data_IF_945567327548
#
_entry.id   IF_945567327548
#
_cell.length_a   1.000
_cell.length_b   1.000
_cell.length_c   1.000
_cell.angle_alpha   90.00
_cell.angle_beta   90.00
_cell.angle_gamma   90.00
#
_symmetry.space_group_name_H-M   'P 1'
#
loop_
_entity.id
_entity.type
_entity.pdbx_description
1 polymer ?
#
# COMPACT_ATOMS: atom_id res chain seq x y z
N UNK A 1 -11.39 18.10 6.03
CA UNK A 1 -10.74 16.71 5.95
C UNK A 1 -11.87 15.80 5.29
N UNK A 2 -12.14 14.75 4.22
CA UNK A 2 -13.20 13.92 3.15
C UNK A 2 -12.99 12.59 3.26
N UNK A 3 -13.77 11.75 3.60
CA UNK A 3 -13.82 10.47 3.29
C UNK A 3 -15.13 9.80 3.18
N UNK A 4 -15.05 9.17 2.19
CA UNK A 4 -16.32 8.77 1.12
C UNK A 4 -17.12 7.73 2.30
N UNK A 5 -16.79 7.11 3.80
CA UNK A 5 -17.34 6.72 4.57
C UNK A 5 -17.12 8.10 5.74
N UNK A 6 -18.15 8.82 5.78
CA UNK A 6 -18.37 9.79 6.45
C UNK A 6 -17.88 9.82 8.11
N UNK A 7 -18.16 8.77 9.18
CA UNK A 7 -17.84 8.21 10.52
C UNK A 7 -16.35 8.25 10.24
N UNK A 8 -15.37 7.64 9.58
CA UNK A 8 -13.76 7.62 9.38
C UNK A 8 -13.15 9.38 9.55
N UNK A 9 -13.96 10.17 8.71
CA UNK A 9 -13.50 11.87 8.96
C UNK A 9 -14.14 12.17 10.23
N UNK A 10 -15.35 12.13 10.38
CA UNK A 10 -16.04 12.72 12.12
C UNK A 10 -15.06 12.27 13.12
N UNK A 11 -14.42 10.73 12.96
CA UNK A 11 -13.37 10.82 14.26
C UNK A 11 -12.00 11.69 14.46
N UNK A 12 -11.54 12.44 13.12
CA UNK A 12 -11.13 13.44 13.54
C UNK A 12 -11.23 14.95 13.66
N UNK A 13 -12.89 15.15 14.06
CA UNK A 13 -13.63 16.79 14.24
C UNK A 13 -12.90 17.13 15.93
N UNK A 14 -12.85 16.35 16.75
CA UNK A 14 -12.24 16.38 18.02
C UNK A 14 -10.60 16.15 18.16
N UNK A 15 -9.72 16.46 16.82
CA UNK A 15 -8.55 17.02 16.59
C UNK A 15 -8.34 18.46 15.99
N UNK A 16 -9.60 19.06 15.75
CA UNK A 16 -9.71 20.31 15.22
C UNK A 16 -9.42 20.46 13.75
N UNK A 17 -9.87 19.31 12.60
CA UNK A 17 -10.40 19.09 11.89
C UNK A 17 -11.97 19.50 10.96
N UNK A 18 -11.73 19.98 10.12
CA UNK A 18 -12.97 20.86 9.60
C UNK A 18 -13.51 19.43 8.97
N UNK A 19 -14.77 18.56 8.52
CA UNK A 19 -15.35 17.75 7.77
C UNK A 19 -16.35 18.20 6.77
N UNK A 20 -15.87 18.17 5.61
CA UNK A 20 -16.97 18.59 4.63
C UNK A 20 -17.34 17.34 3.75
N UNK A 21 -18.29 17.35 2.90
CA UNK A 21 -18.69 16.63 2.20
C UNK A 21 -18.34 16.14 0.90
N UNK A 22 -17.20 16.75 0.46
CA UNK A 22 -16.68 16.18 -0.75
C UNK A 22 -14.93 16.89 -1.27
N UNK A 23 -14.29 16.12 -2.08
CA UNK A 23 -12.92 16.25 -2.25
C UNK A 23 -12.38 17.56 -2.05
N UNK A 24 -13.60 18.04 -3.71
CA UNK A 24 -13.68 19.54 -3.67
C UNK A 24 -14.05 21.01 -2.76
N UNK A 25 -14.62 20.09 -1.52
CA UNK A 25 -14.40 21.07 -0.25
C UNK A 25 -13.44 20.85 0.71
N UNK A 26 -13.16 19.93 0.87
CA UNK A 26 -11.64 19.45 0.92
C UNK A 26 -10.52 20.48 0.60
N UNK A 27 -10.14 20.48 -0.73
CA UNK A 27 -9.23 21.44 -1.87
C UNK A 27 -9.19 22.85 -1.21
N UNK A 28 -10.37 23.32 -1.34
CA UNK A 28 -11.15 24.99 -1.49
C UNK A 28 -10.16 25.52 -0.25
N UNK A 29 -9.37 26.47 -0.69
CA UNK A 29 -8.47 27.34 0.22
C UNK A 29 -7.65 26.70 0.57
N UNK A 30 -7.32 25.29 0.39
CA UNK A 30 -6.02 24.87 1.10
C UNK A 30 -4.72 25.19 0.03
N UNK A 31 -3.75 25.31 0.77
CA UNK A 31 -2.22 25.31 0.01
C UNK A 31 -2.03 23.73 -0.65
N UNK A 32 -2.12 22.99 0.93
CA UNK A 32 -1.49 21.43 0.64
C UNK A 32 -2.67 20.44 0.67
N UNK A 33 -2.67 19.50 -0.34
CA UNK A 33 -3.88 18.36 -0.15
C UNK A 33 -3.21 17.18 -0.41
N UNK A 34 -3.71 16.48 0.82
CA UNK A 34 -3.01 15.12 0.59
C UNK A 34 -3.83 14.11 0.43
N UNK A 35 -4.04 13.36 -0.26
CA UNK A 35 -4.91 12.18 -0.91
C UNK A 35 -3.78 10.58 -0.62
N UNK A 36 -4.46 10.01 0.30
CA UNK A 36 -4.62 8.74 1.18
C UNK A 36 -5.77 7.74 0.75
N UNK A 37 -5.53 6.85 -0.61
CA UNK A 37 -6.62 6.25 -1.30
C UNK A 37 -6.45 4.94 -1.36
N UNK A 38 -7.10 4.18 -2.05
CA UNK A 38 -7.43 2.38 -1.97
C UNK A 38 -6.31 2.27 -3.46
N UNK A 39 -6.32 2.68 -4.45
CA UNK A 39 -6.18 2.32 -5.84
C UNK A 39 -6.25 3.69 -6.64
N UNK A 40 -5.47 3.33 -8.19
CA UNK A 40 -5.92 4.31 -9.43
C UNK A 40 -7.16 4.96 -9.57
N UNK A 41 -8.06 3.77 -9.83
CA UNK A 41 -9.56 4.59 -10.09
C UNK A 41 -10.22 4.87 -8.94
N UNK A 42 -9.83 4.60 -8.02
CA UNK A 42 -10.25 5.69 -6.72
C UNK A 42 -9.54 6.94 -6.49
N UNK A 43 -8.24 7.03 -6.98
CA UNK A 43 -7.00 8.51 -6.72
C UNK A 43 -7.87 9.34 -8.09
N UNK A 44 -7.72 8.83 -9.05
CA UNK A 44 -8.88 9.80 -10.45
C UNK A 44 -10.16 10.15 -10.21
N UNK A 45 -10.65 9.44 -9.39
CA UNK A 45 -12.29 9.77 -9.36
C UNK A 45 -12.01 10.91 -7.98
N UNK A 46 -11.65 10.79 -6.85
CA UNK A 46 -11.12 11.88 -5.71
C UNK A 46 -10.37 13.25 -6.52
N UNK A 47 -9.65 13.17 -7.21
CA UNK A 47 -8.90 13.95 -8.20
C UNK A 47 -9.83 15.13 -9.13
N UNK A 48 -10.06 14.19 -10.17
CA UNK A 48 -10.80 14.28 -11.24
C UNK A 48 -12.35 14.42 -11.44
N UNK A 49 -12.78 13.80 -10.36
CA UNK A 49 -14.10 13.30 -10.47
C UNK A 49 -15.24 15.06 -10.71
N UNK A 50 -16.20 14.80 -10.59
CA UNK A 50 -16.99 16.37 -11.04
C UNK A 50 -16.85 17.28 -9.50
N UNK A 51 -16.91 16.68 -8.27
CA UNK A 51 -16.67 17.19 -7.38
C UNK A 51 -15.12 16.57 -6.36
N UNK A 52 -13.99 16.22 -7.50
CA UNK A 52 -12.58 16.22 -6.93
C UNK A 52 -12.11 17.52 -6.91
N UNK A 53 -11.05 17.36 -6.36
CA UNK A 53 -10.09 17.96 -5.25
C UNK A 53 -9.54 18.97 -6.34
N UNK A 54 -9.59 18.58 -7.91
CA UNK A 54 -8.77 19.59 -8.92
C UNK A 54 -9.61 20.59 -9.10
N UNK A 55 -10.81 20.57 -8.72
CA UNK A 55 -11.80 21.46 -9.01
C UNK A 55 -12.16 22.68 -7.53
N UNK A 56 -11.34 22.15 -6.50
CA UNK A 56 -11.35 23.22 -5.94
C UNK A 56 -10.09 23.70 -5.24
N UNK A 57 -8.85 23.04 -5.92
CA UNK A 57 -7.60 23.71 -5.77
C UNK A 57 -7.47 25.33 -6.72
N UNK A 58 -6.72 26.10 -5.76
CA UNK A 58 -6.28 27.30 -7.18
C UNK A 58 -5.34 27.00 -7.62
N UNK A 59 -4.65 27.74 -8.48
CA UNK A 59 -3.34 27.85 -8.96
C UNK A 59 -2.57 27.95 -8.02
N UNK A 60 -1.02 27.07 -8.31
CA UNK A 60 0.05 26.92 -7.16
C UNK A 60 -0.20 25.52 -5.93
N UNK A 61 -1.89 25.58 -5.90
CA UNK A 61 -1.27 24.12 -5.03
C UNK A 61 -0.93 22.78 -5.10
N UNK A 62 -0.42 23.07 -4.03
CA UNK A 62 0.61 21.45 -4.10
C UNK A 62 -0.50 20.30 -3.41
N UNK A 63 -0.69 19.23 -4.27
CA UNK A 63 -1.30 17.72 -4.40
C UNK A 63 0.10 16.96 -4.00
N UNK A 64 -0.36 16.10 -2.68
CA UNK A 64 0.90 14.96 -2.41
C UNK A 64 -0.50 13.77 -2.59
N UNK A 65 0.18 12.76 -3.05
CA UNK A 65 -0.23 11.73 -3.43
C UNK A 65 0.44 10.75 -2.70
N UNK A 66 -0.34 10.07 -1.78
CA UNK A 66 0.45 9.05 -0.50
C UNK A 66 -0.05 8.19 -0.90
N UNK A 67 -1.02 7.58 -1.66
CA UNK A 67 -1.38 6.39 -2.29
C UNK A 67 -0.49 5.53 -2.78
N UNK A 68 -0.54 3.90 -2.97
CA UNK A 68 0.17 3.45 -3.49
C UNK A 68 -0.40 3.18 -5.25
N UNK A 69 -0.40 3.09 -6.22
CA UNK A 69 -0.49 3.47 -7.65
C UNK A 69 1.17 3.39 -8.24
N UNK A 70 0.74 2.60 -9.88
CA UNK A 70 1.75 2.62 -10.61
C UNK A 70 2.24 3.87 -10.79
N UNK A 71 3.55 3.86 -11.76
CA UNK A 71 4.31 5.35 -11.94
C UNK A 71 3.53 5.98 -12.92
N UNK A 72 2.87 4.99 -14.55
CA UNK A 72 1.89 5.76 -15.40
C UNK A 72 1.10 6.27 -14.90
N UNK A 73 0.46 6.12 -13.76
CA UNK A 73 -0.65 6.47 -13.34
C UNK A 73 -0.36 7.90 -12.52
N UNK A 74 0.61 7.99 -11.38
CA UNK A 74 1.48 9.01 -11.31
C UNK A 74 1.76 10.26 -11.93
N UNK A 75 2.46 9.78 -13.13
CA UNK A 75 2.86 10.54 -14.06
C UNK A 75 1.68 11.35 -15.00
N UNK A 76 0.28 10.56 -15.15
CA UNK A 76 -0.64 10.56 -15.90
C UNK A 76 -1.26 11.80 -15.05
N UNK A 77 -1.38 11.93 -13.43
CA UNK A 77 -2.15 12.83 -12.48
C UNK A 77 -1.35 14.14 -12.79
N UNK A 78 0.21 13.75 -12.45
CA UNK A 78 1.07 15.18 -12.19
C UNK A 78 0.36 16.16 -13.59
N UNK A 79 0.98 15.46 -14.59
CA UNK A 79 0.43 16.19 -16.46
C UNK A 79 -0.64 16.52 -16.21
N UNK A 80 -2.22 15.86 -15.49
CA UNK A 80 -3.44 16.88 -15.36
C UNK A 80 -3.03 18.18 -14.72
N UNK A 81 -2.27 17.83 -13.40
CA UNK A 81 -2.73 18.95 -11.93
C UNK A 81 -1.56 20.21 -12.60
N UNK A 82 -0.99 19.89 -13.40
CA UNK A 82 0.32 20.98 -14.31
C UNK A 82 -0.44 21.64 -15.29
N UNK A 83 -1.63 20.97 -16.15
CA UNK A 83 -2.52 21.37 -17.07
C UNK A 83 -3.50 22.10 -16.41
N UNK A 84 -3.94 22.25 -14.89
CA UNK A 84 -4.48 23.36 -14.68
C UNK A 84 -3.97 24.17 -13.39
N UNK A 85 -2.46 24.55 -13.68
CA UNK A 85 -1.52 25.22 -12.83
C UNK A 85 -1.37 24.78 -11.28
N UNK A 86 -1.63 23.83 -11.32
CA UNK A 86 -1.34 23.27 -10.12
C UNK A 86 -0.12 22.14 -10.17
N UNK A 87 0.42 22.00 -8.51
CA UNK A 87 1.87 21.31 -8.35
C UNK A 87 1.57 20.29 -7.71
N UNK A 88 2.23 18.62 -8.40
CA UNK A 88 1.72 17.35 -7.90
C UNK A 88 3.13 16.75 -7.47
N UNK A 89 3.20 16.16 -6.15
CA UNK A 89 4.13 15.26 -5.81
C UNK A 89 3.44 13.77 -5.42
N UNK A 90 4.09 12.49 -5.57
CA UNK A 90 3.92 11.42 -5.05
C UNK A 90 4.81 11.00 -3.68
N UNK A 91 4.26 10.54 -2.89
CA UNK A 91 4.43 10.22 -1.43
C UNK A 91 4.14 8.82 -0.99
N UNK A 92 4.05 7.72 -1.57
CA UNK A 92 3.79 6.80 -1.19
C UNK A 92 4.35 6.18 -0.03
N UNK A 93 3.71 5.64 1.20
CA UNK A 93 4.55 5.22 2.38
C UNK A 93 4.47 3.82 2.86
N UNK A 94 5.20 3.61 3.59
CA UNK A 94 5.58 1.45 4.29
C UNK A 94 5.75 2.34 6.03
N UNK A 95 5.29 1.02 6.66
CA UNK A 95 5.15 0.97 7.78
C UNK A 95 4.01 0.67 8.62
N UNK A 96 2.69 0.51 7.90
CA UNK A 96 1.40 -0.01 8.26
C UNK A 96 1.08 1.19 9.18
N UNK A 97 -0.31 0.75 9.62
CA UNK A 97 -1.28 1.43 10.60
C UNK A 97 -0.55 1.94 12.22
N UNK A 98 0.81 1.36 12.28
CA UNK A 98 0.97 1.05 13.66
C UNK A 98 2.35 2.47 14.04
N UNK A 99 2.96 2.30 12.64
CA UNK A 99 3.63 3.12 12.08
C UNK A 99 3.44 4.73 11.53
N UNK A 100 2.10 4.74 11.27
CA UNK A 100 0.90 6.11 11.12
C UNK A 100 0.79 6.63 12.21
N UNK A 101 0.17 5.75 12.84
CA UNK A 101 -0.67 6.22 14.56
C UNK A 101 0.76 6.69 15.20
N UNK A 102 1.97 6.31 14.97
CA UNK A 102 3.22 6.96 16.26
C UNK A 102 4.39 7.97 14.90
N UNK A 103 3.99 8.29 13.85
CA UNK A 103 4.13 9.30 12.81
C UNK A 103 5.88 8.62 12.28
N UNK A 104 6.07 7.71 12.41
CA UNK A 104 7.11 6.70 11.85
C UNK A 104 7.48 6.27 10.54
N UNK A 105 6.17 6.47 9.44
CA UNK A 105 6.41 6.02 7.92
C UNK A 105 7.65 6.17 7.91
N UNK A 106 7.92 5.55 6.46
CA UNK A 106 9.21 5.39 5.76
C UNK A 106 8.18 6.20 4.24
N UNK A 107 8.34 7.04 3.94
CA UNK A 107 8.01 8.05 2.94
C UNK A 107 8.62 8.05 1.84
N UNK A 108 8.44 7.48 0.51
CA UNK A 108 8.84 7.38 -0.97
C UNK A 108 8.87 8.52 -1.55
N UNK A 109 9.66 9.79 -2.21
CA UNK A 109 8.58 10.42 -2.99
C UNK A 109 8.96 10.86 -4.54
N UNK A 110 8.01 10.48 -4.93
CA UNK A 110 8.61 11.00 -6.54
C UNK A 110 8.06 12.54 -6.59
N UNK A 111 9.02 13.56 -7.61
CA UNK A 111 8.57 14.99 -8.12
C UNK A 111 10.09 15.79 -8.07
N UNK A 112 9.55 17.07 -8.10
CA UNK A 112 10.73 18.25 -8.30
C UNK A 112 11.52 18.43 -7.05
N UNK A 113 12.62 18.72 -6.89
CA UNK A 113 13.34 19.07 -5.53
C UNK A 113 12.27 20.29 -4.96
N UNK A 114 11.32 21.22 -5.71
CA UNK A 114 10.89 21.93 -5.13
C UNK A 114 9.75 21.75 -4.47
N UNK A 115 8.68 20.71 -5.10
CA UNK A 115 7.97 20.29 -4.39
C UNK A 115 8.15 19.62 -3.55
N UNK A 116 9.16 19.06 -3.59
CA UNK A 116 9.97 17.91 -2.37
C UNK A 116 9.97 18.96 -1.27
N UNK A 117 10.42 20.03 -1.42
CA UNK A 117 10.98 20.74 -0.27
C UNK A 117 10.13 21.45 0.58
N UNK A 118 9.16 21.92 -0.14
CA UNK A 118 7.80 22.55 0.11
C UNK A 118 6.95 21.86 0.79
N UNK A 119 6.60 20.28 0.54
CA UNK A 119 6.23 19.27 1.12
C UNK A 119 6.91 18.78 2.43
N UNK A 120 8.08 18.56 2.78
CA UNK A 120 9.14 18.38 3.50
C UNK A 120 8.23 18.35 5.09
N UNK A 121 8.56 19.66 5.05
CA UNK A 121 7.92 19.80 7.20
C UNK A 121 6.72 19.01 7.61
N UNK A 122 5.44 18.91 6.23
CA UNK A 122 4.33 18.28 6.32
C UNK A 122 4.74 16.34 6.43
N UNK A 123 5.62 16.31 5.77
CA UNK A 123 5.69 14.66 5.57
C UNK A 123 6.68 14.39 6.75
N UNK A 124 7.28 15.61 7.47
CA UNK A 124 8.09 15.00 8.77
C UNK A 124 6.99 14.94 9.99
N UNK A 125 5.84 15.20 9.92
CA UNK A 125 5.19 15.15 11.09
C UNK A 125 4.42 13.73 11.04
N UNK A 126 4.68 12.95 9.56
CA UNK A 126 3.85 11.61 9.26
C UNK A 126 5.04 10.37 9.21
N UNK A 127 6.24 10.76 9.31
CA UNK A 127 7.28 9.67 8.81
C UNK A 127 8.98 10.58 9.31
N UNK A 128 9.56 8.77 9.69
CA UNK A 128 10.66 8.95 10.23
C UNK A 128 11.92 8.90 9.37
N UNK A 129 11.46 8.46 7.76
CA UNK A 129 12.65 7.84 7.10
C UNK A 129 12.11 8.62 5.79
N UNK A 130 12.44 9.92 5.45
CA UNK A 130 11.86 10.67 4.14
C UNK A 130 13.00 10.63 2.90
N UNK A 131 12.58 9.97 1.61
CA UNK A 131 13.34 9.31 1.04
C UNK A 131 12.84 10.21 -0.56
N UNK A 132 13.37 11.42 -1.44
CA UNK A 132 13.28 12.03 -2.60
C UNK A 132 14.07 11.33 -3.44
N UNK A 133 12.80 10.09 -4.03
CA UNK A 133 13.65 8.79 -4.87
C UNK A 133 13.90 9.40 -6.05
N UNK A 134 13.74 10.64 -6.73
CA UNK A 134 14.05 11.45 -7.95
C UNK A 134 12.74 11.63 -8.91
N UNK A 135 12.52 12.03 -9.75
CA UNK A 135 11.43 12.35 -10.69
C UNK A 135 10.37 11.91 -10.42
N UNK A 136 9.09 12.28 -10.68
CA UNK A 136 7.78 11.61 -10.55
C UNK A 136 7.55 10.01 -11.42
N UNK A 137 7.03 9.26 -10.67
CA UNK A 137 7.46 7.87 -10.77
C UNK A 137 8.01 6.89 -10.24
N UNK A 138 9.07 7.86 -9.58
CA UNK A 138 10.43 6.96 -8.76
C UNK A 138 9.88 6.75 -7.35
N UNK A 139 9.24 7.12 -6.75
CA UNK A 139 8.21 7.07 -5.29
C UNK A 139 7.42 5.78 -5.59
N UNK A 140 6.75 6.11 -6.40
CA UNK A 140 5.95 4.72 -7.24
C UNK A 140 6.60 3.80 -7.65
N UNK A 141 7.69 3.71 -8.11
CA UNK A 141 8.61 2.46 -8.41
C UNK A 141 9.26 2.00 -7.00
N UNK A 142 9.82 2.74 -6.27
CA UNK A 142 10.16 2.62 -4.91
C UNK A 142 9.50 1.52 -4.04
N UNK A 143 8.43 2.54 -4.29
CA UNK A 143 7.05 1.47 -3.08
C UNK A 143 6.82 0.15 -3.62
N UNK A 144 6.51 -0.05 -5.23
CA UNK A 144 6.35 -1.21 -5.43
C UNK A 144 7.08 -2.13 -5.62
N UNK A 145 8.66 -1.75 -5.50
CA UNK A 145 9.65 -3.20 -5.69
C UNK A 145 9.62 -3.51 -4.12
N UNK A 146 9.49 -2.38 -2.89
CA UNK A 146 9.12 -2.83 -1.48
C UNK A 146 8.09 -4.04 -1.61
N UNK A 147 6.93 -3.66 -2.12
CA UNK A 147 6.03 -4.51 -1.59
C UNK A 147 5.99 -5.77 -2.46
N UNK A 148 6.46 -5.70 -3.56
CA UNK A 148 6.82 -7.04 -4.60
C UNK A 148 8.12 -8.28 -3.39
N UNK A 149 8.62 -7.79 -3.27
CA UNK A 149 9.89 -8.05 -2.06
C UNK A 149 9.22 -9.17 -1.16
N UNK A 150 7.98 -8.01 -0.11
CA UNK A 150 7.30 -8.74 0.89
C UNK A 150 6.44 -9.71 0.27
N UNK A 151 5.83 -9.42 -0.55
CA UNK A 151 4.58 -10.72 -1.01
C UNK A 151 5.46 -11.65 -1.34
N UNK A 152 6.69 -11.91 -2.21
CA UNK A 152 7.26 -13.17 -2.29
C UNK A 152 7.72 -13.37 -0.92
N UNK A 153 8.02 -12.91 0.31
CA UNK A 153 8.24 -13.41 1.45
C UNK A 153 7.65 -14.04 2.53
N UNK A 154 6.22 -13.61 2.15
CA UNK A 154 5.06 -14.00 2.81
C UNK A 154 4.59 -15.58 1.80
N UNK A 155 4.71 -15.43 0.86
CA UNK A 155 4.29 -16.42 0.03
C UNK A 155 5.30 -17.71 0.00
N UNK A 156 6.64 -17.46 0.10
CA UNK A 156 7.73 -18.30 0.38
C UNK A 156 7.84 -18.78 1.88
N UNK A 157 7.19 -18.05 2.81
CA UNK A 157 6.55 -18.57 4.62
C UNK A 157 6.10 -19.40 4.67
N UNK A 158 4.79 -19.24 3.68
CA UNK A 158 3.87 -20.07 3.49
C UNK A 158 3.92 -21.48 3.11
N UNK A 159 4.71 -21.04 1.74
CA UNK A 159 5.21 -22.80 1.06
C UNK A 159 6.04 -23.31 2.11
N UNK A 160 7.11 -22.58 2.51
CA UNK A 160 7.52 -22.87 3.72
C UNK A 160 6.94 -23.88 4.83
N UNK A 161 6.07 -23.27 5.46
CA UNK A 161 5.55 -23.78 6.36
C UNK A 161 4.57 -25.20 6.03
N UNK A 162 4.07 -24.85 5.18
CA UNK A 162 2.89 -25.97 4.25
C UNK A 162 4.27 -27.57 4.02
N UNK A 163 5.36 -27.24 3.33
CA UNK A 163 6.06 -28.21 3.01
C UNK A 163 6.89 -29.23 4.72
N UNK A 164 7.10 -28.05 5.54
CA UNK A 164 7.56 -28.95 6.37
C UNK A 164 6.71 -29.52 7.08
N UNK A 165 5.35 -28.75 7.74
CA UNK A 165 4.14 -29.69 8.48
C UNK A 165 3.88 -30.81 7.51
N UNK A 166 3.85 -31.04 6.27
CA UNK A 166 3.63 -32.30 5.61
C UNK A 166 4.57 -33.21 5.98
N UNK A 167 5.58 -33.13 5.71
CA UNK A 167 7.06 -33.84 6.51
C UNK A 167 7.10 -34.56 8.01
N UNK A 168 5.88 -33.48 8.61
CA UNK A 168 6.02 -34.26 9.71
C UNK A 168 6.45 -33.29 11.02
N UNK A 169 6.85 -32.51 10.20
CA UNK A 169 7.53 -31.27 11.80
C UNK A 169 6.69 -29.99 12.03
N UNK A 170 7.22 -29.88 13.27
CA UNK A 170 6.05 -28.93 14.36
C UNK A 170 6.05 -27.73 13.39
N UNK A 171 5.23 -26.98 13.04
CA UNK A 171 4.79 -26.00 12.68
C UNK A 171 6.23 -24.45 13.64
N UNK A 172 5.85 -24.72 14.80
CA UNK A 172 6.06 -24.08 15.58
C UNK A 172 7.60 -24.00 15.06
N UNK A 173 8.04 -24.91 15.31
CA UNK A 173 10.10 -25.10 15.48
C UNK A 173 9.96 -24.62 13.59
N UNK A 174 9.70 -24.57 13.12
CA UNK A 174 9.99 -23.94 11.62
C UNK A 174 9.50 -22.64 11.71
N UNK A 175 8.48 -22.28 11.97
CA UNK A 175 8.04 -20.43 11.99
C UNK A 175 9.42 -19.75 12.83
N UNK A 176 10.28 -20.77 13.85
CA UNK A 176 11.38 -20.00 14.30
C UNK A 176 12.12 -19.72 13.34
N UNK A 177 12.87 -21.24 12.94
CA UNK A 177 13.73 -21.12 12.06
C UNK A 177 13.47 -19.84 11.02
N UNK A 178 12.30 -19.83 10.23
CA UNK A 178 12.05 -19.07 9.16
C UNK A 178 11.96 -17.53 9.45
N UNK A 179 11.61 -17.56 10.65
CA UNK A 179 11.93 -16.08 11.36
C UNK A 179 13.40 -15.03 11.08
N UNK A 180 14.32 -16.03 11.41
CA UNK A 180 15.58 -15.70 11.30
C UNK A 180 16.25 -15.29 9.86
N UNK A 181 14.81 -15.19 8.64
CA UNK A 181 15.28 -14.81 7.59
C UNK A 181 15.24 -13.65 7.12
N UNK A 182 13.85 -13.49 7.98
CA UNK A 182 12.94 -12.04 7.33
C UNK A 182 12.14 -11.12 8.92
N UNK A 183 12.44 -10.28 9.06
CA UNK A 183 11.61 -9.57 10.60
C UNK A 183 9.85 -9.71 9.76
N UNK A 184 9.74 -9.36 8.68
CA UNK A 184 8.38 -9.91 8.27
C UNK A 184 8.07 -11.13 8.54
N UNK A 185 8.58 -12.19 8.65
CA UNK A 185 8.27 -13.19 8.75
C UNK A 185 8.03 -13.58 10.65
N UNK A 186 8.96 -13.22 11.27
CA UNK A 186 8.59 -12.80 13.00
C UNK A 186 7.67 -12.18 13.22
N UNK A 187 7.17 -10.94 12.52
CA UNK A 187 6.09 -10.95 12.80
C UNK A 187 4.49 -11.52 12.38
N UNK A 188 4.93 -12.07 11.89
CA UNK A 188 3.19 -12.78 10.74
C UNK A 188 3.19 -14.06 10.99
N UNK A 189 4.30 -15.07 11.11
CA UNK A 189 4.31 -16.59 11.79
C UNK A 189 3.12 -16.67 12.78
N UNK A 190 3.84 -16.01 13.90
CA UNK A 190 3.09 -16.55 15.12
C UNK A 190 1.00 -16.30 14.91
N UNK A 191 0.68 -15.45 14.25
CA UNK A 191 -0.52 -15.35 13.54
C UNK A 191 -1.22 -16.51 12.96
N UNK A 192 -0.46 -17.12 11.69
CA UNK A 192 -0.66 -17.89 10.74
C UNK A 192 -0.79 -19.25 11.80
N UNK A 193 0.49 -19.62 12.84
CA UNK A 193 -0.06 -20.87 13.45
C UNK A 193 -1.16 -21.01 14.14
N UNK A 194 -1.07 -19.32 14.68
CA UNK A 194 -2.73 -19.38 15.71
C UNK A 194 -4.06 -19.04 14.81
N UNK A 195 -3.90 -19.14 12.99
CA UNK A 195 -4.97 -19.18 12.36
C UNK A 195 -5.80 -18.04 12.87
N UNK A 196 -5.51 -17.25 13.26
CA UNK A 196 -5.32 -15.43 12.72
C UNK A 196 -5.02 -14.61 11.70
N UNK A 197 -5.96 -14.55 10.59
CA UNK A 197 -6.40 -13.89 9.68
C UNK A 197 -6.37 -12.70 9.73
N UNK A 198 -7.24 -12.05 10.87
CA UNK A 198 -7.26 -10.80 11.05
C UNK A 198 -6.43 -9.63 10.04
N UNK A 199 -7.22 -8.82 9.53
CA UNK A 199 -6.39 -8.20 7.97
C UNK A 199 -5.58 -6.77 8.88
N UNK A 200 -4.17 -7.00 9.05
CA UNK A 200 -3.11 -6.05 9.17
C UNK A 200 -2.85 -5.22 7.74
N UNK A 201 -2.78 -6.27 6.61
CA UNK A 201 -2.48 -5.49 5.54
C UNK A 201 -3.71 -6.53 4.37
N UNK A 202 -4.91 -6.17 3.92
CA UNK A 202 -5.88 -7.31 3.30
C UNK A 202 -4.98 -7.92 2.17
N UNK A 203 -5.46 -9.10 2.22
CA UNK A 203 -4.89 -9.71 0.64
C UNK A 203 -5.26 -9.22 -0.20
N UNK A 204 -6.87 -8.75 -0.68
CA UNK A 204 -6.99 -7.66 -2.16
C UNK A 204 -6.40 -6.33 -2.37
N UNK A 205 -5.63 -5.50 -1.11
CA UNK A 205 -4.71 -4.76 -1.12
C UNK A 205 -2.89 -5.31 -1.87
N UNK A 206 -3.09 -6.27 -1.01
CA UNK A 206 -2.10 -6.97 -1.74
C UNK A 206 -1.91 -7.64 -3.06
N UNK A 207 -2.89 -7.62 -3.45
CA UNK A 207 -2.81 -8.28 -4.55
C UNK A 207 -2.43 -7.04 -6.27
N UNK A 208 -3.49 -6.26 -5.35
CA UNK A 208 -3.58 -4.87 -6.42
C UNK A 208 -2.26 -4.66 -5.97
N UNK A 209 -1.19 -4.11 -5.47
CA UNK A 209 0.03 -3.89 -5.28
C UNK A 209 0.77 -4.78 -6.03
N UNK A 210 0.57 -6.20 -6.19
CA UNK A 210 1.19 -7.13 -6.81
C UNK A 210 0.70 -6.61 -8.29
N UNK A 211 -0.24 -6.32 -9.21
CA UNK A 211 -0.69 -5.81 -9.82
C UNK A 211 0.35 -5.24 -10.86
N UNK A 212 -0.29 -3.62 -9.37
CA UNK A 212 0.49 -2.35 -10.52
C UNK A 212 2.18 -2.54 -10.47
N UNK A 213 2.40 -3.84 -9.64
CA UNK A 213 4.26 -4.35 -9.98
C UNK A 213 4.28 -4.99 -11.38
N UNK A 214 3.32 -5.41 -11.50
CA UNK A 214 3.38 -6.48 -12.81
C UNK A 214 3.39 -5.69 -13.86
N UNK A 215 1.98 -4.52 -14.04
CA UNK A 215 2.06 -3.65 -14.95
C UNK A 215 3.51 -2.80 -15.38
N UNK A 216 3.84 -2.25 -14.54
CA UNK A 216 5.01 -1.59 -14.45
C UNK A 216 6.17 -2.46 -15.02
N UNK A 217 6.21 -3.51 -14.58
CA UNK A 217 7.39 -4.40 -14.98
C UNK A 217 7.38 -4.77 -16.60
N UNK A 218 5.81 -4.74 -17.42
CA UNK A 218 5.79 -4.82 -18.57
C UNK A 218 6.36 -3.62 -19.15
N UNK A 219 5.65 -2.40 -18.70
CA UNK A 219 6.13 -1.45 -19.59
C UNK A 219 7.88 -0.81 -19.38
N UNK A 220 8.59 -1.69 -18.75
CA UNK A 220 9.82 -1.45 -18.70
C UNK A 220 10.43 -2.47 -18.95
N UNK A 221 10.01 -3.43 -19.52
CA UNK A 221 10.49 -5.25 -20.02
C UNK A 221 11.26 -5.64 -18.93
N UNK A 222 10.81 -5.82 -17.66
CA UNK A 222 11.38 -6.42 -16.81
C UNK A 222 10.26 -7.46 -16.29
N UNK A 223 11.31 -8.88 -16.08
CA UNK A 223 10.18 -9.98 -16.12
C UNK A 223 10.59 -10.35 -14.37
N UNK A 224 9.47 -10.06 -14.00
CA UNK A 224 9.05 -10.76 -12.80
C UNK A 224 8.75 -11.65 -12.20
N UNK A 225 8.99 -13.26 -12.57
CA UNK A 225 8.84 -14.46 -12.54
C UNK A 225 8.47 -15.17 -11.01
N UNK A 226 8.94 -14.61 -9.96
CA UNK A 226 8.69 -15.01 -9.14
C UNK A 226 7.34 -14.13 -8.47
N UNK A 227 6.65 -13.08 -8.84
CA UNK A 227 5.75 -12.48 -8.59
C UNK A 227 4.63 -12.88 -9.63
N UNK A 228 4.90 -13.48 -10.78
CA UNK A 228 3.90 -13.66 -11.31
C UNK A 228 3.13 -15.29 -10.85
N UNK A 229 4.04 -16.01 -9.89
CA UNK A 229 3.56 -17.34 -9.05
C UNK A 229 2.92 -16.58 -8.07
N UNK A 230 3.16 -15.60 -7.09
CA UNK A 230 2.76 -14.97 -6.28
C UNK A 230 1.23 -14.58 -6.45
N UNK A 231 1.23 -13.80 -7.75
CA UNK A 231 -0.15 -13.05 -8.04
C UNK A 231 -1.40 -14.70 -8.62
N UNK A 232 -0.65 -15.90 -8.87
CA UNK A 232 -1.94 -16.48 -9.50
C UNK A 232 -1.96 -17.59 -8.33
N UNK A 233 -1.56 -17.20 -7.35
CA UNK A 233 -1.84 -18.11 -5.32
C UNK A 233 -2.89 -16.62 -5.01
N UNK A 234 -2.25 -15.54 -5.17
CA UNK A 234 -3.54 -14.50 -4.08
C UNK A 234 -4.72 -14.37 -5.63
N UNK A 235 -4.71 -14.44 -6.60
CA UNK A 235 -5.90 -14.93 -7.26
C UNK A 235 -6.79 -16.21 -6.63
N UNK A 236 -6.26 -16.94 -6.44
CA UNK A 236 -7.12 -18.49 -6.23
C UNK A 236 -7.30 -18.46 -4.59
N UNK A 237 -6.39 -17.52 -3.77
CA UNK A 237 -7.13 -16.91 -2.86
C UNK A 237 -8.62 -15.78 -2.91
N UNK A 238 -7.79 -14.98 -3.54
CA UNK A 238 -9.55 -13.87 -3.68
C UNK A 238 -10.99 -14.54 -4.35
N UNK A 239 -10.35 -15.82 -4.96
CA UNK A 239 -11.38 -16.88 -5.80
C UNK A 239 -12.35 -17.86 -4.62
N UNK A 240 -11.75 -17.34 -3.45
CA UNK A 240 -12.43 -18.35 -2.14
C UNK A 240 -12.80 -16.88 -1.12
N UNK A 241 -12.72 -16.03 -1.56
CA UNK A 241 -13.32 -14.76 -0.58
C UNK A 241 -12.71 -14.49 0.74
N UNK A 242 -11.02 -14.76 0.55
CA UNK A 242 -10.13 -14.32 1.17
C UNK A 242 -9.29 -13.19 1.20
N UNK A 243 -10.41 -12.24 0.74
CA UNK A 243 -9.59 -11.05 0.11
C UNK A 243 -9.81 -9.95 1.36
N UNK A 244 -10.40 -10.35 2.20
CA UNK A 244 -10.75 -9.25 3.33
C UNK A 244 -9.66 -9.59 4.46
N UNK A 245 -9.12 -11.03 4.14
CA UNK A 245 -8.09 -11.61 5.09
C UNK A 245 -6.39 -10.92 4.69
N UNK A 246 -6.05 -11.24 6.33
CA UNK A 246 -4.29 -10.77 6.10
C UNK A 246 -3.64 -11.45 4.85
N UNK A 247 -2.79 -10.69 4.13
CA UNK A 247 -2.15 -11.05 2.74
C UNK A 247 -1.38 -12.76 3.64
N UNK A 248 -1.46 -13.51 4.51
CA UNK A 248 -1.11 -14.52 4.87
C UNK A 248 -1.99 -15.48 4.84
N UNK A 249 -3.00 -15.49 4.40
CA UNK A 249 -4.63 -16.36 4.54
C UNK A 249 -4.40 -16.98 2.78
N UNK A 250 -3.37 -16.73 1.76
CA UNK A 250 -2.93 -17.25 0.98
C UNK A 250 -2.30 -19.09 1.80
N UNK A 251 -1.76 -19.06 2.82
CA UNK A 251 -1.83 -19.89 3.23
C UNK A 251 -2.80 -21.10 3.01
N UNK A 252 -3.89 -20.85 3.55
CA UNK A 252 -5.39 -21.71 3.53
C UNK A 252 -5.52 -22.35 2.30
N UNK A 253 -5.34 -21.63 0.83
CA UNK A 253 -5.33 -22.01 -0.52
C UNK A 253 -4.16 -23.01 -0.38
N UNK A 254 -2.69 -23.31 0.10
CA UNK A 254 -2.17 -24.17 0.14
C UNK A 254 -1.88 -25.16 1.00
N UNK A 255 -2.12 -25.06 2.45
CA UNK A 255 -3.18 -26.62 2.94
C UNK A 255 -4.44 -26.99 2.62
N UNK A 256 -5.26 -26.03 1.56
CA UNK A 256 -6.30 -27.37 1.06
C UNK A 256 -5.87 -27.99 -0.11
N UNK A 257 -4.50 -27.60 -0.81
CA UNK A 257 -3.98 -28.64 -1.75
C UNK A 257 -3.53 -29.72 -1.33
N UNK A 258 -2.43 -28.98 -0.18
CA UNK A 258 -1.27 -30.35 0.21
C UNK A 258 -2.46 -31.34 1.29
N UNK A 259 -3.22 -31.01 1.62
CA UNK A 259 -4.16 -31.53 2.46
C UNK A 259 -3.48 -31.84 4.24
N UNK A 260 -3.04 -30.83 4.41
CA UNK A 260 -2.18 -30.48 5.93
C UNK A 260 -2.76 -29.40 6.51
N UNK A 261 -2.55 -29.00 7.71
CA UNK A 261 -2.91 -27.76 8.62
C UNK A 261 -1.84 -27.16 9.32
N UNK A 262 -1.02 -25.65 8.79
CA UNK A 262 -0.08 -25.53 9.89
C UNK A 262 -0.37 -24.81 11.09
N UNK A 263 -0.97 -25.03 11.85
CA UNK A 263 -1.21 -24.93 13.18
C UNK A 263 -0.55 -25.17 14.27
N UNK A 264 -0.11 -24.16 15.16
CA UNK A 264 0.61 -24.76 16.54
C UNK A 264 -0.25 -25.61 17.45
N UNK A 265 0.04 -27.07 18.00
CA UNK A 265 -0.11 -28.18 18.88
C UNK A 265 -0.66 -27.57 20.15
#
# INVERSE_FOLDING_TARGET
AYNRTAAKAEALRPMGATIVASPREAATGADFVITMVSDPPVLAAVLEGPDGAFAGCRPGTLLIDMSTVDPDTSRAMAARAASLGLRYLEAPVMGGVGAAEQGTLTIMVGGTPENFAAAKPLLETMGRKILHAGPMGHGSVLKLSANLVAACIVTAMNEGLVLATKAGLDPAMVAEVLSERSPLIERTAPRVLAGDFAARFPLKLSHKDVQLALAASRSLGVPLSSLEAVAQLQAAALAKDLGDQDQTATIQVLEGIAGVQVRSK
#
